data_IF_008340911078
#
_entry.id   IF_008340911078
#
_cell.length_a   1.000
_cell.length_b   1.000
_cell.length_c   1.000
_cell.angle_alpha   90.00
_cell.angle_beta   90.00
_cell.angle_gamma   90.00
#
_symmetry.space_group_name_H-M   'P 1'
#
loop_
_entity.id
_entity.type
_entity.pdbx_description
1 polymer ?
#
# COMPACT_ATOMS: atom_id res chain seq x y z
N UNK A 1 67.60 -2.77 -1.23
CA UNK A 1 67.22 -2.05 -1.87
C UNK A 1 65.98 -1.94 -2.51
N UNK A 2 64.86 -1.82 -1.53
CA UNK A 2 63.60 -1.67 -1.59
C UNK A 2 63.26 -0.65 -2.26
N UNK A 3 61.76 -0.40 -3.65
CA UNK A 3 61.63 0.57 -4.05
C UNK A 3 60.41 1.21 -3.43
N UNK A 4 60.32 2.37 -3.59
CA UNK A 4 59.45 2.57 -2.26
C UNK A 4 58.31 3.88 -3.77
N UNK A 5 57.16 2.81 -3.13
CA UNK A 5 56.58 3.94 -3.90
C UNK A 5 55.49 4.56 -3.64
N UNK A 6 55.39 5.91 -3.28
CA UNK A 6 54.40 6.67 -2.63
C UNK A 6 53.36 7.01 -3.89
N UNK A 7 51.91 6.95 -3.56
CA UNK A 7 50.70 6.92 -4.01
C UNK A 7 49.74 7.55 -3.25
N UNK A 8 50.18 9.10 -3.09
CA UNK A 8 49.16 9.83 -3.12
C UNK A 8 47.81 9.96 -3.77
N UNK A 9 46.70 9.37 -3.06
CA UNK A 9 45.14 9.49 -4.08
C UNK A 9 44.83 10.60 -2.99
N UNK A 10 44.49 11.91 -3.13
CA UNK A 10 43.29 12.68 -2.93
C UNK A 10 42.34 12.43 -3.95
N UNK A 11 41.10 11.82 -3.70
CA UNK A 11 39.87 11.72 -4.34
C UNK A 11 38.82 12.49 -3.40
N UNK A 12 38.93 13.85 -3.84
CA UNK A 12 36.99 14.03 -2.82
C UNK A 12 35.84 13.46 -3.17
N UNK A 13 35.41 12.99 -2.81
CA UNK A 13 33.75 12.56 -3.09
C UNK A 13 32.85 13.41 -2.50
N UNK A 14 32.33 14.46 -3.61
CA UNK A 14 31.29 14.75 -3.60
C UNK A 14 30.23 14.17 -3.32
N UNK A 15 29.44 14.09 -2.48
CA UNK A 15 28.16 12.81 -2.01
C UNK A 15 27.35 13.75 -2.84
N UNK A 16 26.53 13.33 -3.90
CA UNK A 16 25.33 13.42 -4.42
C UNK A 16 24.46 12.41 -3.83
N UNK A 17 23.67 13.27 -2.71
CA UNK A 17 22.32 12.95 -2.61
C UNK A 17 20.96 13.27 -3.62
N UNK A 18 20.92 12.27 -3.79
CA UNK A 18 19.98 12.10 -5.37
C UNK A 18 18.54 12.03 -4.37
N UNK A 19 18.49 12.90 -3.73
CA UNK A 19 16.74 13.55 -3.35
C UNK A 19 16.26 14.18 -4.27
N UNK A 20 15.08 12.72 -5.25
CA UNK A 20 14.54 12.63 -5.59
C UNK A 20 12.54 13.39 -4.96
N UNK A 21 13.19 14.80 -5.21
CA UNK A 21 11.81 15.51 -4.25
C UNK A 21 10.34 15.36 -5.15
N UNK A 22 9.62 14.55 -5.06
CA UNK A 22 8.41 14.44 -5.65
C UNK A 22 7.47 15.56 -5.02
N UNK A 23 7.41 17.11 -6.17
CA UNK A 23 7.14 18.31 -5.81
C UNK A 23 4.86 17.75 -5.64
N UNK A 24 4.92 17.61 -4.04
CA UNK A 24 3.57 17.41 -4.14
C UNK A 24 2.24 18.43 -4.44
N UNK A 25 2.24 18.18 -5.70
CA UNK A 25 0.80 18.88 -6.26
C UNK A 25 -0.31 18.95 -5.42
N UNK A 26 -0.97 19.78 -4.66
CA UNK A 26 -1.94 20.29 -4.43
C UNK A 26 -3.25 19.02 -5.39
N UNK A 27 -3.61 18.35 -5.06
CA UNK A 27 -4.73 17.63 -5.42
C UNK A 27 -5.35 16.28 -4.46
N UNK A 28 -5.05 16.87 -3.17
CA UNK A 28 -5.25 16.27 -2.12
C UNK A 28 -6.71 16.25 -1.46
N UNK A 29 -7.12 17.63 -1.47
CA UNK A 29 -8.25 17.94 -0.89
C UNK A 29 -9.44 17.84 -1.77
N UNK A 30 -9.33 17.77 -3.13
CA UNK A 30 -10.20 17.23 -3.52
C UNK A 30 -11.08 15.39 -3.60
N UNK A 31 -10.06 14.89 -3.32
CA UNK A 31 -10.59 13.19 -3.27
C UNK A 31 -11.05 12.48 -2.16
N UNK A 32 -11.03 13.37 -0.99
CA UNK A 32 -12.00 13.03 0.35
C UNK A 32 -13.21 13.70 -0.02
N UNK A 33 -13.88 14.23 -0.80
CA UNK A 33 -15.22 14.95 -1.33
C UNK A 33 -15.85 14.43 -2.75
N UNK A 34 -14.90 13.61 -3.33
CA UNK A 34 -14.84 12.45 -5.05
C UNK A 34 -15.85 11.16 -4.38
N UNK A 35 -15.40 10.68 -2.92
CA UNK A 35 -15.83 9.44 -2.30
C UNK A 35 -17.32 9.28 -2.26
N UNK A 36 -17.76 10.27 -1.17
CA UNK A 36 -19.04 10.60 -1.06
C UNK A 36 -20.50 10.77 -2.11
N UNK A 37 -19.65 11.16 -3.27
CA UNK A 37 -20.68 11.70 -4.53
C UNK A 37 -21.22 10.58 -5.56
N UNK A 38 -19.58 9.74 -5.72
CA UNK A 38 -19.83 8.26 -6.17
C UNK A 38 -20.91 7.05 -5.57
N UNK A 39 -20.96 6.97 -4.22
CA UNK A 39 -21.66 6.34 -3.50
C UNK A 39 -23.01 6.61 -3.66
N UNK A 40 -23.19 7.84 -3.78
CA UNK A 40 -24.40 8.32 -4.05
C UNK A 40 -25.27 8.47 -5.00
N UNK A 41 -25.11 8.35 -6.31
CA UNK A 41 -24.81 8.39 -7.52
C UNK A 41 -25.29 6.74 -8.16
N UNK A 42 -24.74 6.10 -7.40
CA UNK A 42 -24.93 4.76 -7.77
C UNK A 42 -26.21 3.75 -7.49
N UNK A 43 -26.22 4.45 -5.51
CA UNK A 43 -27.50 4.12 -5.05
C UNK A 43 -29.18 4.57 -6.17
N UNK A 44 -28.94 5.42 -6.84
CA UNK A 44 -30.05 6.10 -7.67
C UNK A 44 -29.97 5.21 -8.41
N UNK A 45 -29.50 4.82 -8.88
CA UNK A 45 -29.39 3.51 -10.25
C UNK A 45 -30.19 2.26 -10.16
N UNK A 46 -29.97 1.59 -8.81
CA UNK A 46 -30.41 0.76 -7.97
C UNK A 46 -31.47 0.36 -7.97
N UNK A 47 -32.48 1.53 -8.49
CA UNK A 47 -34.13 1.87 -7.57
C UNK A 47 -34.41 1.76 -6.60
N UNK A 48 -34.11 2.75 -5.48
CA UNK A 48 -34.07 2.91 -4.33
C UNK A 48 -35.46 2.43 -3.72
N UNK A 49 -34.85 0.76 -3.26
CA UNK A 49 -36.43 0.03 -2.52
C UNK A 49 -36.63 0.25 -1.23
N UNK A 50 -37.20 1.00 -0.89
CA UNK A 50 -37.47 1.58 1.05
C UNK A 50 -36.60 0.73 1.24
N UNK A 51 -35.26 1.22 1.52
CA UNK A 51 -34.07 0.27 2.44
C UNK A 51 -34.26 0.50 4.16
N UNK A 52 -35.26 -0.13 4.70
CA UNK A 52 -35.76 0.06 6.41
C UNK A 52 -35.05 -0.67 7.07
N UNK A 53 -34.30 -2.29 6.85
CA UNK A 53 -33.26 -2.54 7.07
C UNK A 53 -31.72 -1.90 7.21
N UNK A 54 -31.23 -1.41 8.16
CA UNK A 54 -29.75 -0.58 8.36
C UNK A 54 -29.16 -1.97 7.66
N UNK A 55 -28.99 -3.76 8.04
CA UNK A 55 -28.63 -4.56 7.65
C UNK A 55 -28.27 -4.40 6.26
N UNK A 56 -29.58 -3.87 5.37
CA UNK A 56 -29.18 -4.45 3.80
C UNK A 56 -28.52 -2.93 3.25
N UNK A 57 -28.83 -1.96 3.87
CA UNK A 57 -27.90 -0.58 3.73
C UNK A 57 -26.22 -0.64 3.72
N UNK A 58 -25.62 -1.67 4.75
CA UNK A 58 -24.83 -1.79 5.08
C UNK A 58 -24.16 -2.38 4.08
N UNK A 59 -24.94 -3.74 3.35
CA UNK A 59 -24.44 -5.14 2.59
C UNK A 59 -24.29 -4.31 1.17
N UNK A 60 -25.57 -3.04 0.63
CA UNK A 60 -25.40 -2.67 -0.50
C UNK A 60 -24.40 -1.59 -0.22
N UNK A 61 -23.72 -0.95 0.55
CA UNK A 61 -22.80 0.22 0.74
C UNK A 61 -21.32 -1.29 0.59
N UNK A 62 -21.59 -1.99 1.31
CA UNK A 62 -19.91 -2.76 1.08
C UNK A 62 -20.01 -2.97 -0.36
N UNK A 63 -21.26 -3.33 -1.20
CA UNK A 63 -20.77 -4.23 -2.70
C UNK A 63 -20.72 -3.02 -3.52
N UNK A 64 -21.30 -1.33 -2.82
CA UNK A 64 -20.82 -0.21 -3.69
C UNK A 64 -19.33 0.17 -3.31
N UNK A 65 -18.51 -0.02 -2.48
CA UNK A 65 -17.38 0.44 -2.05
C UNK A 65 -16.85 -0.54 -2.84
N UNK A 66 -16.84 -2.18 -2.57
CA UNK A 66 -16.28 -2.99 -3.77
C UNK A 66 -16.02 -2.91 -4.74
N UNK A 67 -17.22 -2.10 -5.48
CA UNK A 67 -17.09 -2.22 -7.11
C UNK A 67 -16.20 -1.06 -7.67
N UNK A 68 -16.50 -0.08 -6.72
CA UNK A 68 -15.64 1.30 -6.99
C UNK A 68 -14.35 0.93 -6.64
N UNK A 69 -13.69 0.13 -5.66
CA UNK A 69 -12.46 -0.12 -5.83
C UNK A 69 -11.79 -1.04 -6.83
N UNK A 70 -12.93 -1.91 -7.50
CA UNK A 70 -12.52 -2.71 -8.64
C UNK A 70 -12.16 -2.08 -10.07
N UNK A 71 -13.36 -0.96 -10.50
CA UNK A 71 -13.03 -0.35 -11.57
C UNK A 71 -11.86 0.84 -11.07
N UNK A 72 -11.76 1.06 -10.34
CA UNK A 72 -10.72 2.18 -10.10
C UNK A 72 -9.03 1.24 -10.51
N UNK A 73 -8.82 -0.30 -9.84
CA UNK A 73 -7.89 -0.93 -10.27
C UNK A 73 -7.72 -1.29 -11.63
N UNK A 74 -8.58 -1.60 -12.51
CA UNK A 74 -9.32 -2.21 -13.80
C UNK A 74 -8.49 -1.16 -14.38
N UNK A 75 -8.98 0.50 -13.91
CA UNK A 75 -8.61 1.63 -14.51
C UNK A 75 -6.88 2.17 -14.51
N UNK A 76 -6.57 1.37 -13.48
CA UNK A 76 -4.75 1.93 -13.35
C UNK A 76 -4.25 0.45 -14.17
N UNK A 77 -4.68 -0.56 -14.00
CA UNK A 77 -4.46 -1.74 -14.81
C UNK A 77 -4.12 -1.89 -16.45
N UNK A 78 -4.98 -0.70 -16.95
CA UNK A 78 -5.46 -0.36 -18.30
C UNK A 78 -4.79 0.70 -18.85
N UNK A 79 -4.25 1.32 -17.80
CA UNK A 79 -2.79 2.51 -17.96
C UNK A 79 -1.41 1.91 -17.99
N UNK A 80 -1.68 0.25 -17.05
CA UNK A 80 0.02 0.08 -16.68
C UNK A 80 0.15 0.74 -15.50
N UNK A 81 -0.52 1.19 -14.62
CA UNK A 81 0.01 1.65 -13.76
C UNK A 81 -0.36 1.18 -12.54
N UNK A 82 0.98 0.85 -11.27
CA UNK A 82 0.19 0.26 -10.26
C UNK A 82 0.01 1.46 -9.38
N UNK A 83 -1.38 1.46 -8.44
CA UNK A 83 -1.75 2.54 -7.36
C UNK A 83 -0.63 2.32 -6.25
N UNK A 84 0.49 3.10 -6.34
CA UNK A 84 1.13 3.17 -4.97
C UNK A 84 2.05 2.03 -5.36
N UNK A 85 3.11 2.19 -3.79
CA UNK A 85 4.13 1.81 -3.52
C UNK A 85 4.01 0.81 -2.66
N UNK A 86 3.87 -0.81 -2.98
CA UNK A 86 3.43 -1.79 -2.09
C UNK A 86 3.86 -2.99 -2.21
N UNK A 87 4.19 -3.36 -0.54
CA UNK A 87 5.04 -3.97 0.13
C UNK A 87 4.83 -5.30 1.10
N UNK A 88 5.03 -6.36 0.90
CA UNK A 88 4.72 -7.19 1.86
C UNK A 88 5.98 -7.94 2.94
N UNK A 89 5.99 -7.96 4.30
CA UNK A 89 6.80 -8.50 4.95
C UNK A 89 6.84 -9.85 4.99
N UNK A 90 8.29 -10.17 4.35
CA UNK A 90 8.68 -11.65 4.41
C UNK A 90 9.64 -12.11 5.00
N UNK A 91 10.16 -11.04 5.92
CA UNK A 91 11.04 -11.73 7.27
C UNK A 91 11.32 -13.44 7.71
N UNK A 92 11.91 -13.82 8.11
CA UNK A 92 12.44 -15.38 8.77
C UNK A 92 11.78 -15.46 9.99
N UNK A 93 11.75 -14.06 10.60
CA UNK A 93 11.91 -13.84 12.10
C UNK A 93 10.29 -14.59 12.49
N UNK A 94 9.72 -14.82 13.40
CA UNK A 94 8.61 -14.51 14.00
C UNK A 94 8.31 -13.12 14.82
N UNK A 95 9.03 -12.47 14.85
CA UNK A 95 8.64 -11.24 15.48
C UNK A 95 8.16 -9.92 14.16
N UNK A 96 8.38 -10.47 13.12
CA UNK A 96 7.87 -9.66 11.97
C UNK A 96 9.12 -8.58 11.35
N UNK A 97 8.90 -7.31 11.48
CA UNK A 97 9.77 -6.25 10.90
C UNK A 97 9.29 -4.59 11.72
N UNK A 98 10.16 -4.35 12.57
CA UNK A 98 10.22 -2.95 13.90
C UNK A 98 10.23 -2.03 12.54
N UNK A 99 8.85 -0.97 13.07
CA UNK A 99 8.91 0.13 12.74
C UNK A 99 9.59 1.41 13.27
N UNK A 100 10.54 2.41 12.91
CA UNK A 100 11.25 3.55 13.23
C UNK A 100 10.66 4.47 13.21
N UNK A 101 11.16 5.68 14.43
CA UNK A 101 10.82 6.60 14.02
C UNK A 101 10.92 7.85 12.78
N UNK A 102 12.68 7.16 12.53
CA UNK A 102 13.81 7.48 11.62
C UNK A 102 14.18 6.36 10.67
N UNK A 103 15.03 6.88 9.70
CA UNK A 103 15.13 6.08 8.31
C UNK A 103 16.84 5.81 8.60
N UNK A 104 16.72 4.64 9.93
CA UNK A 104 18.12 4.38 10.86
C UNK A 104 17.56 3.53 11.40
N UNK A 105 18.75 2.02 11.57
CA UNK A 105 18.58 1.05 12.50
C UNK A 105 18.40 1.29 13.79
N UNK A 106 18.67 1.83 14.30
CA UNK A 106 19.43 2.41 15.63
C UNK A 106 18.25 3.47 15.86
N UNK A 107 16.98 4.31 15.27
CA UNK A 107 16.26 5.09 15.98
C UNK A 107 15.14 4.06 16.56
N UNK A 108 14.61 4.96 17.33
CA UNK A 108 13.79 4.59 18.27
C UNK A 108 12.73 3.59 17.84
N UNK A 109 12.29 2.27 17.85
CA UNK A 109 11.32 1.76 17.59
C UNK A 109 10.11 1.66 18.21
N UNK A 110 8.87 1.55 17.57
CA UNK A 110 7.67 2.20 17.38
C UNK A 110 6.52 0.98 18.00
N UNK A 111 6.72 0.03 16.82
CA UNK A 111 5.80 -0.92 16.85
C UNK A 111 6.17 -1.70 15.49
N UNK A 112 5.28 -3.27 15.26
CA UNK A 112 6.00 -4.33 14.20
C UNK A 112 5.33 -4.24 13.64
N UNK A 113 5.68 -4.79 12.13
CA UNK A 113 4.83 -5.18 11.20
C UNK A 113 5.46 -6.85 11.65
N UNK A 114 3.84 -7.80 11.56
CA UNK A 114 4.44 -8.88 11.41
C UNK A 114 4.44 -9.85 10.11
N UNK A 115 5.00 -10.97 9.89
CA UNK A 115 5.08 -11.26 8.84
C UNK A 115 3.72 -11.45 7.68
N UNK A 116 3.51 -11.25 6.96
CA UNK A 116 2.63 -11.12 5.58
C UNK A 116 2.22 -10.23 5.31
N UNK A 117 2.19 -9.08 6.37
CA UNK A 117 1.50 -7.64 6.51
C UNK A 117 1.73 -6.89 5.42
N UNK A 118 0.80 -6.36 4.55
CA UNK A 118 1.34 -5.80 3.22
C UNK A 118 0.66 -3.99 3.76
N UNK A 119 1.73 -3.17 3.23
CA UNK A 119 1.47 -1.77 3.03
C UNK A 119 2.41 -0.90 2.52
N UNK A 120 1.26 0.14 2.18
CA UNK A 120 2.19 1.17 1.52
C UNK A 120 2.81 2.00 1.98
N UNK A 121 3.92 2.21 0.92
CA UNK A 121 4.90 3.15 1.15
C UNK A 121 4.98 4.90 0.45
N UNK A 122 5.15 5.63 0.57
CA UNK A 122 5.12 7.40 0.34
C UNK A 122 6.52 8.01 -0.16
N UNK A 123 7.55 6.97 0.71
CA UNK A 123 9.04 7.57 0.17
C UNK A 123 9.93 6.43 0.70
N UNK A 124 10.70 6.71 0.17
CA UNK A 124 12.14 5.74 0.05
C UNK A 124 13.39 6.29 -0.06
N UNK A 125 14.35 5.74 0.95
CA UNK A 125 15.73 6.38 1.12
C UNK A 125 16.60 5.02 0.44
N UNK A 126 17.63 5.91 -0.12
CA UNK A 126 18.56 4.40 -0.50
C UNK A 126 19.54 5.47 -0.55
N UNK A 127 20.40 4.16 0.29
CA UNK A 127 21.87 4.58 -0.04
C UNK A 127 22.98 3.41 -0.21
N UNK A 128 24.09 3.60 -1.26
CA UNK A 128 24.24 2.26 -1.70
C UNK A 128 25.07 1.62 -0.63
N UNK A 129 25.26 0.13 -0.55
CA UNK A 129 25.70 -0.79 0.74
C UNK A 129 24.67 -0.42 1.90
N UNK A 130 24.03 0.49 2.23
CA UNK A 130 23.22 0.34 3.32
C UNK A 130 21.50 -0.31 2.94
N UNK A 131 20.62 -0.55 3.75
CA UNK A 131 19.34 -0.90 3.66
C UNK A 131 18.74 0.18 2.85
N UNK A 132 17.86 -0.33 2.55
CA UNK A 132 16.45 0.67 2.10
C UNK A 132 15.91 0.99 2.81
N UNK A 133 15.77 2.20 3.24
CA UNK A 133 14.32 2.99 4.23
C UNK A 133 13.41 2.98 3.28
N UNK A 134 12.15 2.46 4.03
CA UNK A 134 10.66 2.76 3.72
C UNK A 134 9.57 3.47 4.64
N UNK A 135 9.19 4.64 4.03
CA UNK A 135 8.34 5.37 5.12
C UNK A 135 6.75 4.96 4.69
N UNK A 136 6.41 4.74 5.63
CA UNK A 136 5.02 4.13 5.50
C UNK A 136 3.93 5.46 5.55
N UNK A 137 3.25 4.93 4.47
CA UNK A 137 2.04 6.33 3.90
C UNK A 137 1.37 6.67 5.14
N UNK A 138 0.81 5.72 6.30
CA UNK A 138 -0.42 6.02 7.41
C UNK A 138 0.50 6.56 8.22
N UNK A 139 1.93 7.16 7.98
CA UNK A 139 2.65 8.01 9.07
C UNK A 139 3.69 7.09 10.04
N UNK A 140 3.48 6.04 10.34
CA UNK A 140 3.90 5.13 11.74
C UNK A 140 5.16 5.28 11.51
N UNK A 141 5.64 5.75 10.59
CA UNK A 141 6.94 5.81 10.30
C UNK A 141 7.96 5.19 9.29
N UNK A 142 9.11 4.46 9.66
CA UNK A 142 9.84 4.01 8.94
C UNK A 142 10.13 2.43 8.52
N UNK A 143 10.08 1.46 7.97
CA UNK A 143 10.35 0.24 7.96
C UNK A 143 11.94 0.29 6.78
N UNK A 144 12.70 -1.17 7.02
CA UNK A 144 14.34 -1.03 6.34
C UNK A 144 13.48 -2.60 5.55
N UNK A 145 14.42 -2.32 4.22
CA UNK A 145 14.58 -3.49 3.76
C UNK A 145 16.33 -3.68 3.46
N UNK A 146 17.03 -4.92 3.74
CA UNK A 146 18.06 -5.66 3.99
C UNK A 146 18.68 -6.02 2.84
N UNK A 147 17.53 -6.34 1.74
CA UNK A 147 18.46 -7.24 0.31
C UNK A 147 19.05 -6.56 -0.10
N UNK A 148 19.13 -5.15 0.31
CA UNK A 148 20.81 -4.72 -0.80
C UNK A 148 22.25 -4.93 0.41
N UNK A 149 22.02 -5.47 1.06
CA UNK A 149 23.15 -5.71 2.34
C UNK A 149 23.23 -7.23 2.40
N UNK A 150 22.33 -7.83 2.12
CA UNK A 150 22.24 -9.19 2.58
C UNK A 150 21.49 -9.66 2.03
N UNK A 151 21.15 -10.19 0.43
CA UNK A 151 20.71 -10.84 -0.64
C UNK A 151 19.37 -11.82 -0.12
N UNK A 152 20.16 -12.89 0.71
CA UNK A 152 19.77 -14.15 1.23
C UNK A 152 18.86 -13.60 2.29
N UNK A 153 18.92 -12.90 2.99
CA UNK A 153 17.87 -12.51 4.03
C UNK A 153 16.67 -11.18 4.56
N UNK A 154 16.01 -11.40 2.97
CA UNK A 154 14.97 -10.33 2.29
C UNK A 154 14.04 -9.85 3.61
N UNK A 155 14.03 -9.13 3.86
CA UNK A 155 13.10 -8.30 4.80
C UNK A 155 11.75 -7.88 4.43
N UNK A 156 11.59 -7.24 3.01
CA UNK A 156 10.29 -7.38 2.57
C UNK A 156 10.57 -7.26 0.97
N UNK A 157 8.75 -7.77 0.10
CA UNK A 157 8.81 -7.35 -1.33
C UNK A 157 8.15 -6.70 -1.87
N UNK A 158 8.04 -6.23 -2.51
CA UNK A 158 7.65 -5.20 -3.57
C UNK A 158 6.42 -6.25 -4.08
N UNK A 159 5.27 -5.67 -4.11
CA UNK A 159 4.25 -6.07 -4.71
C UNK A 159 3.75 -5.49 -5.97
N UNK A 160 3.91 -6.21 -6.82
CA UNK A 160 3.39 -5.60 -8.57
C UNK A 160 2.03 -5.68 -8.99
N UNK A 161 1.13 -5.13 -9.33
CA UNK A 161 -0.25 -5.63 -9.58
C UNK A 161 -1.28 -5.33 -8.44
N UNK A 162 -1.00 -4.64 -7.43
CA UNK A 162 -1.54 -4.32 -6.30
C UNK A 162 -2.56 -2.96 -6.01
N UNK A 163 -3.53 -2.93 -5.73
CA UNK A 163 -4.20 -1.67 -6.06
C UNK A 163 -4.85 -1.18 -4.18
N UNK A 164 -6.06 -1.08 -4.43
CA UNK A 164 -6.83 0.00 -3.50
C UNK A 164 -6.28 -1.01 -2.13
N UNK A 165 -6.13 -0.51 -0.62
CA UNK A 165 -5.84 -1.55 -0.01
C UNK A 165 -4.96 -2.77 0.14
N UNK A 166 -3.94 -2.94 -0.85
CA UNK A 166 -2.71 -4.12 -0.99
C UNK A 166 -3.72 -5.02 -1.55
N UNK A 167 -4.60 -4.79 -1.76
CA UNK A 167 -5.37 -6.09 -2.65
C UNK A 167 -5.28 -6.40 -4.64
N UNK A 168 -4.87 -7.67 -4.98
CA UNK A 168 -4.89 -7.90 -6.13
C UNK A 168 -6.03 -7.46 -7.01
N UNK A 169 -6.33 -7.25 -8.04
CA UNK A 169 -7.47 -7.57 -9.13
C UNK A 169 -8.21 -8.80 -8.84
N UNK A 170 -7.69 -9.90 -8.49
CA UNK A 170 -9.30 -10.80 -8.14
C UNK A 170 -9.24 -11.10 -7.11
N UNK A 171 -8.64 -11.05 -6.36
CA UNK A 171 -8.82 -10.40 -4.78
C UNK A 171 -10.48 -9.32 -4.34
N UNK A 172 -10.44 -8.50 -5.47
CA UNK A 172 -11.42 -7.47 -6.14
C UNK A 172 -12.25 -8.50 -6.39
N UNK A 173 -12.35 -8.83 -7.34
CA UNK A 173 -13.48 -9.18 -7.69
C UNK A 173 -14.06 -10.57 -7.23
N UNK A 174 -13.53 -10.83 -6.02
CA UNK A 174 -14.02 -12.23 -5.14
C UNK A 174 -14.68 -11.22 -4.49
N UNK A 175 -14.38 -9.99 -3.74
CA UNK A 175 -14.86 -9.03 -2.58
C UNK A 175 -16.35 -8.50 -3.28
N UNK A 176 -16.20 -8.25 -4.15
CA UNK A 176 -17.41 -7.96 -5.24
C UNK A 176 -18.30 -8.85 -5.74
N UNK A 177 -17.84 -10.13 -5.51
CA UNK A 177 -18.52 -11.71 -5.87
C UNK A 177 -19.37 -11.73 -4.17
N UNK A 178 -18.39 -11.58 -3.34
CA UNK A 178 -18.99 -11.74 -1.78
C UNK A 178 -19.86 -10.71 -0.94
N UNK A 179 -20.00 -9.87 -1.92
CA UNK A 179 -20.83 -8.59 -0.76
C UNK A 179 -22.07 -8.66 -1.76
N UNK A 180 -21.52 -8.94 -3.34
CA UNK A 180 -23.17 -9.62 -3.68
C UNK A 180 -23.92 -10.43 -3.40
N UNK A 181 -23.28 -11.92 -3.26
CA UNK A 181 -24.12 -12.59 -2.37
C UNK A 181 -24.82 -12.35 -0.98
N UNK A 182 -24.18 -11.37 -0.34
CA UNK A 182 -24.36 -11.38 1.06
C UNK A 182 -25.57 -10.32 1.10
N UNK A 183 -26.24 -9.54 -0.04
CA UNK A 183 -26.91 -8.66 -0.30
C UNK A 183 -28.30 -9.48 -0.89
N UNK A 184 -27.60 -10.31 -1.96
CA UNK A 184 -29.51 -11.18 -2.16
C UNK A 184 -29.26 -12.04 -1.39
N UNK A 185 -28.83 -12.36 -0.58
CA UNK A 185 -28.90 -13.27 0.56
C UNK A 185 -29.91 -12.78 1.91
N UNK A 186 -29.60 -11.47 2.07
CA UNK A 186 -30.28 -10.37 2.74
C UNK A 186 -32.04 -10.22 1.96
N UNK A 187 -32.00 -10.04 0.77
CA UNK A 187 -32.93 -9.38 0.51
C UNK A 187 -33.97 -11.10 -0.27
N UNK A 188 -33.27 -12.18 -0.21
CA UNK A 188 -34.15 -13.59 -0.47
C UNK A 188 -34.58 -14.07 0.83
N UNK A 189 -34.12 -13.76 2.17
CA UNK A 189 -34.71 -13.81 3.25
C UNK A 189 -35.94 -13.32 4.08
N UNK A 190 -36.64 -12.03 3.05
CA UNK A 190 -37.47 -11.12 3.20
C UNK A 190 -38.85 -11.51 2.30
N UNK A 191 -38.89 -12.78 1.35
CA UNK A 191 -39.66 -13.15 1.02
C UNK A 191 -40.23 -14.58 1.47
N UNK A 192 -39.91 -15.24 2.48
CA UNK A 192 -40.68 -16.15 3.48
C UNK A 192 -41.14 -15.74 4.45
N UNK A 193 -41.55 -14.38 4.58
CA UNK A 193 -42.12 -14.33 5.94
C UNK A 193 -43.46 -13.72 5.69
#
# INVERSE_FOLDING_TARGET
MPRRWSLELRRAHGFRTLAVSFLTTSAFLHELFAHDRGVQSFLGEIGAPDLSGKKRQAAAQRLAEARIALEEAQSLQAEGVSSGLWYQVITEGEDGIGIRKEPDLTAERVEDLVKGSVFEVDDVVQNEGEPIFLRLKDGRGWVFDLTPVDPETPTVKRLEGVYANGKTLPELEDEVRQARLELDRIRGARRVS
#
